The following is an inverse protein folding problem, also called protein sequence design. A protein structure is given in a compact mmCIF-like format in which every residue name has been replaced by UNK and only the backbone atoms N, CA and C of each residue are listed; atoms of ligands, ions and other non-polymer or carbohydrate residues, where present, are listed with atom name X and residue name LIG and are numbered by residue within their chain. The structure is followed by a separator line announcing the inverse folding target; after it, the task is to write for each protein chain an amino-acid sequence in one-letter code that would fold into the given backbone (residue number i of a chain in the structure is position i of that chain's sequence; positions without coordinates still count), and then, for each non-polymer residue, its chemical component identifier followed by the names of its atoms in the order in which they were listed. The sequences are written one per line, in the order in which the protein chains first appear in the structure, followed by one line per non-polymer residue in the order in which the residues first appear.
data_IF_645993684805
#
_entry.id   IF_645993684805
#
_cell.length_a   1.000
_cell.length_b   1.000
_cell.length_c   1.000
_cell.angle_alpha   90.00
_cell.angle_beta   90.00
_cell.angle_gamma   90.00
#
_symmetry.space_group_name_H-M   'P 1'
#
loop_
_entity.id
_entity.type
_entity.pdbx_description
1 polymer ?
#
# COMPACT_ATOMS: atom_id res chain seq x y z
N UNK A 1 -44.23 16.55 -33.83
CA UNK A 1 -44.06 16.30 -35.23
C UNK A 1 -42.66 16.63 -35.19
N UNK A 2 -42.13 15.09 -35.19
CA UNK A 2 -42.02 14.03 -35.54
C UNK A 2 -40.48 13.71 -34.63
N UNK A 3 -41.00 12.09 -33.94
CA UNK A 3 -39.90 11.69 -32.78
C UNK A 3 -38.93 10.84 -33.81
N UNK A 4 -37.94 10.75 -34.01
CA UNK A 4 -37.39 9.60 -34.56
C UNK A 4 -36.52 8.70 -33.92
N UNK A 5 -37.77 7.84 -33.30
CA UNK A 5 -36.85 6.30 -32.77
C UNK A 5 -35.42 6.04 -33.49
N UNK A 6 -34.53 5.47 -32.38
CA UNK A 6 -33.56 4.83 -32.53
C UNK A 6 -33.85 3.35 -32.40
N UNK A 7 -33.09 2.34 -32.44
CA UNK A 7 -33.31 1.13 -32.25
C UNK A 7 -32.25 0.51 -30.89
N UNK A 8 -32.71 0.15 -29.39
CA UNK A 8 -32.32 -0.32 -28.69
C UNK A 8 -31.95 -1.97 -29.40
N UNK A 9 -30.74 -2.09 -29.22
CA UNK A 9 -30.20 -3.60 -30.12
C UNK A 9 -29.24 -3.59 -28.71
N UNK A 10 -30.39 -4.84 -27.49
CA UNK A 10 -30.38 -5.44 -26.47
C UNK A 10 -29.10 -6.94 -27.33
N UNK A 11 -27.98 -6.84 -26.33
CA UNK A 11 -26.77 -7.42 -26.52
C UNK A 11 -27.29 -8.76 -25.18
N UNK A 12 -28.15 -9.36 -25.14
CA UNK A 12 -28.06 -10.98 -24.27
C UNK A 12 -27.16 -11.57 -25.43
N UNK A 13 -26.03 -12.23 -25.14
CA UNK A 13 -25.82 -12.93 -25.64
C UNK A 13 -24.92 -14.00 -24.25
N UNK A 14 -25.09 -15.08 -24.60
CA UNK A 14 -24.42 -16.19 -23.27
C UNK A 14 -23.14 -16.55 -23.84
N UNK A 15 -23.00 -16.59 -22.33
CA UNK A 15 -21.37 -16.55 -22.06
C UNK A 15 -21.31 -18.20 -21.57
N UNK A 16 -21.38 -19.15 -22.77
CA UNK A 16 -21.24 -20.58 -23.03
C UNK A 16 -20.06 -20.95 -24.01
N UNK A 17 -18.99 -21.47 -23.90
CA UNK A 17 -18.22 -22.30 -24.60
C UNK A 17 -17.06 -21.42 -25.37
N UNK A 18 -16.17 -21.38 -24.67
CA UNK A 18 -14.45 -21.46 -25.37
C UNK A 18 -13.62 -21.93 -24.77
N UNK A 19 -13.25 -22.95 -23.90
CA UNK A 19 -12.48 -23.70 -22.89
C UNK A 19 -11.19 -23.69 -24.80
N UNK A 20 -10.17 -22.86 -25.31
CA UNK A 20 -8.96 -22.87 -26.06
C UNK A 20 -7.96 -23.39 -24.81
N UNK A 21 -6.99 -24.55 -24.15
CA UNK A 21 -6.37 -24.60 -23.63
C UNK A 21 -4.67 -24.06 -24.35
N UNK A 22 -4.57 -23.12 -23.92
CA UNK A 22 -3.33 -22.17 -24.72
C UNK A 22 -1.68 -23.16 -23.75
N UNK A 23 -1.41 -24.15 -24.82
CA UNK A 23 -0.26 -25.10 -24.43
C UNK A 23 1.02 -24.27 -24.07
N UNK A 24 1.75 -23.97 -23.20
CA UNK A 24 2.77 -23.37 -22.68
C UNK A 24 3.80 -24.03 -23.20
N UNK A 25 4.83 -23.49 -24.61
CA UNK A 25 5.65 -23.66 -25.07
C UNK A 25 7.62 -23.52 -24.26
N UNK A 26 8.14 -24.34 -24.34
CA UNK A 26 9.15 -24.66 -23.57
C UNK A 26 9.76 -23.26 -23.16
N UNK A 27 10.10 -22.80 -21.84
CA UNK A 27 11.40 -22.22 -21.87
C UNK A 27 12.09 -22.33 -21.75
N UNK A 28 13.28 -22.02 -22.69
CA UNK A 28 14.78 -21.73 -21.82
C UNK A 28 15.64 -20.97 -21.20
N UNK A 29 16.15 -21.91 -20.23
CA UNK A 29 16.80 -21.52 -19.25
C UNK A 29 17.80 -20.86 -20.06
N UNK A 30 18.10 -19.46 -19.39
CA UNK A 30 19.54 -18.93 -19.56
C UNK A 30 20.04 -18.42 -18.46
N UNK A 31 21.50 -19.04 -18.14
CA UNK A 31 22.30 -19.10 -17.23
C UNK A 31 22.50 -18.11 -17.14
N UNK A 32 22.83 -17.73 -15.86
CA UNK A 32 23.71 -15.93 -15.30
C UNK A 32 24.81 -16.84 -14.44
N UNK A 33 26.14 -16.72 -15.05
CA UNK A 33 27.07 -17.19 -14.02
C UNK A 33 27.54 -15.77 -12.81
N UNK A 34 27.38 -16.25 -11.45
CA UNK A 34 27.88 -15.42 -10.31
C UNK A 34 29.22 -15.17 -10.10
N UNK A 35 29.43 -13.73 -10.19
CA UNK A 35 30.77 -13.15 -9.13
C UNK A 35 30.44 -12.40 -8.74
N UNK A 36 30.76 -13.27 -7.21
CA UNK A 36 30.88 -12.28 -6.01
C UNK A 36 31.39 -10.75 -6.01
N UNK A 37 31.34 -10.05 -4.86
CA UNK A 37 32.47 -9.59 -4.19
C UNK A 37 31.60 -9.16 -2.32
N UNK A 38 32.15 -10.14 -1.52
CA UNK A 38 32.97 -9.64 -0.61
C UNK A 38 32.03 -8.79 0.20
N UNK A 39 31.16 -9.37 1.42
CA UNK A 39 30.92 -8.77 2.80
C UNK A 39 32.07 -8.22 3.86
N UNK A 40 32.03 -6.83 4.10
CA UNK A 40 32.85 -6.26 5.16
C UNK A 40 31.86 -5.94 6.35
N UNK A 41 31.79 -7.13 7.08
CA UNK A 41 31.50 -6.67 8.56
C UNK A 41 31.93 -5.68 9.14
N UNK A 42 30.84 -4.85 9.55
CA UNK A 42 31.31 -3.33 10.39
C UNK A 42 30.49 -3.70 11.83
N UNK A 43 31.56 -3.60 12.72
CA UNK A 43 30.96 -3.65 14.38
C UNK A 43 30.12 -2.59 14.72
N UNK A 44 29.58 -2.51 15.90
CA UNK A 44 28.78 -1.56 16.98
C UNK A 44 29.75 -1.20 18.02
N UNK A 45 29.56 0.35 17.95
CA UNK A 45 29.84 1.12 18.81
C UNK A 45 28.86 1.55 19.72
N UNK A 46 29.15 0.50 21.01
CA UNK A 46 28.24 1.22 22.35
C UNK A 46 28.89 2.61 22.43
N UNK A 47 27.79 3.24 22.76
CA UNK A 47 28.51 4.77 23.87
C UNK A 47 27.58 4.67 24.93
N UNK A 48 28.07 4.60 25.96
CA UNK A 48 27.33 4.60 27.41
C UNK A 48 27.57 5.89 27.82
N UNK A 49 25.91 6.23 28.83
CA UNK A 49 26.49 7.76 29.39
C UNK A 49 25.64 6.93 30.90
N UNK A 50 26.33 7.76 31.46
CA UNK A 50 26.75 7.39 32.92
C UNK A 50 25.64 8.16 33.74
N UNK A 51 25.32 7.81 35.37
CA UNK A 51 23.84 8.85 36.18
C UNK A 51 24.93 9.91 35.93
N UNK A 52 23.86 10.94 36.55
CA UNK A 52 24.11 11.83 37.98
C UNK A 52 22.96 12.17 38.31
N UNK A 53 22.63 12.10 39.22
CA UNK A 53 21.34 12.19 40.33
C UNK A 53 21.43 13.69 40.72
N UNK A 54 20.24 14.71 41.03
CA UNK A 54 20.31 15.74 42.49
C UNK A 54 18.47 15.65 42.34
N UNK A 55 18.63 15.11 44.11
CA UNK A 55 17.60 15.20 44.61
C UNK A 55 17.29 16.97 45.03
N UNK A 56 16.06 17.71 44.86
CA UNK A 56 15.70 18.65 45.80
C UNK A 56 14.12 18.79 45.79
N UNK A 57 13.48 18.18 47.07
CA UNK A 57 12.06 18.42 47.18
C UNK A 57 11.77 19.72 47.50
N UNK A 58 10.53 20.46 47.50
CA UNK A 58 9.51 20.93 48.40
C UNK A 58 8.03 20.79 48.02
N UNK A 59 7.41 20.88 49.38
CA UNK A 59 6.07 20.73 49.02
C UNK A 59 5.18 21.63 49.24
N UNK A 60 3.66 21.47 49.26
CA UNK A 60 2.07 21.56 49.18
C UNK A 60 2.14 23.30 49.03
N UNK A 61 1.11 23.09 48.61
CA UNK A 61 -0.14 23.89 48.99
C UNK A 61 -1.56 24.00 48.00
N UNK A 62 -2.54 23.05 49.19
CA UNK A 62 -4.07 22.78 47.86
C UNK A 62 -4.81 23.87 48.16
N UNK A 63 -5.77 24.11 47.03
CA UNK A 63 -6.84 24.84 47.61
C UNK A 63 -8.63 24.34 46.89
N UNK A 64 -9.45 24.10 46.95
CA UNK A 64 -10.63 23.74 46.56
C UNK A 64 -10.84 25.36 46.04
N UNK A 65 -11.72 25.26 45.26
CA UNK A 65 -13.55 25.39 45.04
C UNK A 65 -13.82 25.50 44.02
N UNK A 66 -15.50 24.50 43.52
CA UNK A 66 -16.16 24.79 42.81
C UNK A 66 -16.86 26.04 41.78
N UNK A 67 -16.79 25.50 40.78
CA UNK A 67 -17.78 24.88 40.04
C UNK A 67 -19.12 26.00 39.49
N UNK A 68 -19.18 26.00 38.16
CA UNK A 68 -20.96 26.61 37.65
C UNK A 68 -20.54 26.30 36.72
N UNK A 69 -21.68 25.29 35.80
CA UNK A 69 -22.04 25.63 34.44
C UNK A 69 -22.91 26.39 34.50
N UNK A 70 -22.63 27.52 33.38
CA UNK A 70 -24.09 28.14 32.75
C UNK A 70 -24.04 28.37 31.72
N UNK A 71 -25.32 28.20 30.58
CA UNK A 71 -25.56 28.17 29.18
C UNK A 71 -26.04 29.52 28.97
N UNK A 72 -25.88 30.30 27.39
CA UNK A 72 -26.76 30.61 27.12
C UNK A 72 -26.53 31.23 25.65
N UNK A 73 -27.55 31.48 25.24
CA UNK A 73 -28.26 31.25 23.59
C UNK A 73 -28.49 32.29 23.46
N UNK A 74 -28.21 32.36 21.77
CA UNK A 74 -28.02 33.66 20.79
C UNK A 74 -27.54 34.47 20.04
N UNK A 75 -27.62 35.00 18.68
CA UNK A 75 -28.90 34.54 17.68
C UNK A 75 -28.05 35.04 16.64
N UNK A 76 -28.59 34.68 14.96
CA UNK A 76 -28.11 35.11 14.00
C UNK A 76 -28.22 36.65 13.70
N UNK A 77 -27.37 37.65 12.58
CA UNK A 77 -28.00 38.26 11.47
C UNK A 77 -26.80 37.73 10.53
N UNK A 78 -26.56 37.65 9.49
CA UNK A 78 -26.97 38.35 8.22
C UNK A 78 -26.38 39.94 8.06
N UNK A 79 -25.61 39.48 6.73
CA UNK A 79 -25.42 41.03 5.64
C UNK A 79 -25.12 40.11 4.58
N UNK A 80 -25.44 41.29 3.73
CA UNK A 80 -25.35 40.37 1.91
C UNK A 80 -24.85 41.70 1.58
N UNK A 81 -23.78 40.89 0.43
CA UNK A 81 -23.35 41.16 -0.30
C UNK A 81 -22.37 42.76 -0.86
N UNK A 82 -21.76 42.43 -1.44
CA UNK A 82 -21.34 43.39 -2.45
C UNK A 82 -20.20 42.86 -3.76
N UNK A 83 -20.58 42.66 -4.91
CA UNK A 83 -19.51 42.33 -6.30
C UNK A 83 -18.57 43.24 -6.55
N UNK A 84 -17.35 42.72 -6.84
CA UNK A 84 -16.14 43.69 -7.58
C UNK A 84 -15.42 42.59 -7.98
N UNK A 85 -15.26 42.59 -9.43
CA UNK A 85 -14.45 42.05 -10.79
C UNK A 85 -13.08 42.56 -10.62
N UNK A 86 -11.71 41.66 -10.71
CA UNK A 86 -11.22 41.17 -11.67
C UNK A 86 -9.92 42.03 -11.56
N UNK A 87 -8.73 41.44 -11.05
CA UNK A 87 -7.69 42.03 -12.03
C UNK A 87 -6.43 43.11 -10.77
N UNK A 88 -5.45 43.30 -10.31
CA UNK A 88 -4.15 42.78 -11.29
C UNK A 88 -3.07 42.50 -9.81
N UNK A 89 -2.33 42.15 -9.12
CA UNK A 89 -1.61 42.10 -8.35
C UNK A 89 -0.65 42.73 -8.37
N UNK A 90 -0.55 43.72 -8.18
CA UNK A 90 0.54 44.86 -7.72
C UNK A 90 1.18 43.72 -6.91
N UNK A 91 2.81 44.17 -7.19
CA UNK A 91 4.22 44.25 -6.29
C UNK A 91 4.72 45.38 -5.62
N UNK A 92 3.90 45.57 -4.41
CA UNK A 92 4.81 46.00 -3.52
C UNK A 92 5.40 45.57 -2.05
N UNK A 93 6.48 45.56 -1.33
CA UNK A 93 6.73 45.17 -0.17
C UNK A 93 6.34 46.22 1.38
N UNK A 94 6.54 45.32 2.22
CA UNK A 94 5.98 46.04 3.49
C UNK A 94 6.11 44.67 4.40
N UNK A 95 8.00 45.21 5.53
CA UNK A 95 8.09 44.25 6.46
C UNK A 95 7.56 44.71 7.25
N UNK A 96 6.87 43.67 8.38
CA UNK A 96 6.89 44.44 9.77
C UNK A 96 6.61 43.05 10.50
N UNK A 97 7.97 43.04 11.85
CA UNK A 97 8.01 41.47 12.68
C UNK A 97 7.10 41.45 13.09
N UNK A 98 7.15 40.07 13.34
CA UNK A 98 6.17 39.13 14.03
C UNK A 98 6.58 37.97 14.29
N UNK A 99 7.16 37.77 14.88
CA UNK A 99 8.02 36.18 15.21
C UNK A 99 7.11 35.51 16.40
N UNK A 100 6.13 34.64 15.48
CA UNK A 100 5.44 33.55 15.72
C UNK A 100 6.00 32.52 15.38
N UNK A 101 6.08 31.80 16.60
CA UNK A 101 6.80 30.02 15.81
C UNK A 101 5.55 29.31 15.02
N UNK A 102 6.66 29.17 13.67
CA UNK A 102 5.96 28.36 12.53
C UNK A 102 5.56 27.37 12.98
N UNK A 103 4.50 26.54 13.45
CA UNK A 103 4.11 25.37 14.01
C UNK A 103 4.87 24.65 12.75
N UNK A 104 4.99 23.49 12.79
CA UNK A 104 5.61 22.34 12.61
C UNK A 104 5.03 21.89 10.42
N UNK A 105 6.36 22.58 9.98
CA UNK A 105 5.80 22.14 8.66
C UNK A 105 5.26 20.48 8.12
N UNK A 106 4.13 20.85 7.80
CA UNK A 106 4.35 19.05 7.04
C UNK A 106 5.47 18.77 6.11
N UNK A 107 5.53 17.86 6.41
CA UNK A 107 7.23 16.65 6.03
C UNK A 107 6.98 17.04 4.06
N UNK A 108 7.84 17.92 3.75
CA UNK A 108 8.11 18.47 2.05
C UNK A 108 7.69 17.09 1.24
N UNK A 109 6.94 17.21 0.55
CA UNK A 109 6.80 15.60 -0.93
C UNK A 109 7.99 15.44 -1.23
N UNK A 110 8.97 14.40 -0.22
CA UNK A 110 10.32 13.80 -0.98
C UNK A 110 9.56 13.77 -2.67
N UNK A 111 10.28 14.79 -3.11
CA UNK A 111 10.48 13.98 -4.67
C UNK A 111 11.27 13.07 -4.73
N UNK A 112 11.29 11.78 -5.72
CA UNK A 112 12.10 10.81 -5.79
C UNK A 112 13.60 10.91 -6.16
N UNK A 113 14.18 10.49 -5.88
CA UNK A 113 16.06 10.90 -6.45
C UNK A 113 15.42 11.25 -7.62
N UNK A 114 15.78 11.98 -8.66
CA UNK A 114 15.69 12.34 -9.94
C UNK A 114 16.31 10.66 -10.90
N UNK A 115 17.23 10.32 -10.21
CA UNK A 115 18.24 9.07 -11.23
C UNK A 115 17.78 7.77 -10.38
N UNK A 116 16.18 7.49 -9.68
CA UNK A 116 16.07 5.95 -9.29
C UNK A 116 15.08 6.07 -10.20
N UNK A 117 15.07 5.00 -10.96
CA UNK A 117 14.47 4.25 -11.39
C UNK A 117 12.96 4.18 -10.77
N UNK A 118 11.86 4.85 -11.57
CA UNK A 118 10.17 4.30 -10.98
C UNK A 118 9.48 3.90 -12.51
N UNK A 119 8.63 3.93 -12.28
CA UNK A 119 7.51 2.72 -13.33
C UNK A 119 7.37 4.19 -13.88
N UNK A 120 6.41 5.19 -13.07
CA UNK A 120 5.98 6.40 -13.87
C UNK A 120 7.38 6.83 -14.52
N UNK A 121 8.47 7.53 -14.07
CA UNK A 121 9.54 8.09 -15.17
C UNK A 121 9.79 7.07 -15.86
N UNK A 122 9.47 5.66 -16.13
CA UNK A 122 9.48 4.92 -17.79
C UNK A 122 8.44 5.04 -18.22
N UNK A 123 7.43 5.32 -17.72
CA UNK A 123 6.11 5.38 -18.43
C UNK A 123 6.19 7.03 -18.89
N UNK A 124 6.59 8.32 -18.97
CA UNK A 124 6.78 9.14 -19.00
C UNK A 124 7.67 9.42 -19.97
N UNK A 125 8.82 8.82 -19.94
CA UNK A 125 9.87 9.03 -20.74
C UNK A 125 9.61 7.91 -22.14
N UNK A 126 8.96 6.97 -21.97
CA UNK A 126 8.50 6.45 -22.88
C UNK A 126 6.76 7.34 -24.25
N UNK A 127 6.26 8.11 -23.35
CA UNK A 127 5.13 9.08 -24.23
C UNK A 127 6.18 10.14 -24.39
N UNK A 128 7.08 10.86 -23.78
CA UNK A 128 8.26 12.16 -24.75
C UNK A 128 8.51 11.38 -25.86
N UNK A 129 8.77 10.30 -26.06
CA UNK A 129 9.87 9.57 -26.91
C UNK A 129 9.11 9.30 -28.29
N UNK A 130 7.81 8.80 -27.74
CA UNK A 130 6.47 8.39 -28.92
C UNK A 130 6.05 9.75 -29.48
N UNK A 131 5.99 11.32 -28.90
CA UNK A 131 5.60 11.95 -29.21
C UNK A 131 4.13 12.32 -28.61
N UNK A 132 3.80 11.47 -27.80
CA UNK A 132 2.28 11.52 -27.00
C UNK A 132 2.86 13.09 -25.63
N UNK A 133 3.62 13.21 -25.16
CA UNK A 133 3.79 14.66 -24.53
C UNK A 133 5.03 15.41 -25.42
N UNK A 134 4.90 16.84 -25.41
CA UNK A 134 5.71 17.60 -25.91
C UNK A 134 7.42 17.99 -25.20
N UNK A 135 8.00 18.58 -26.16
CA UNK A 135 9.05 18.53 -25.82
C UNK A 135 9.31 19.54 -24.60
N UNK A 136 8.46 20.72 -24.65
CA UNK A 136 8.59 21.52 -24.03
C UNK A 136 7.66 21.06 -22.26
N UNK A 137 7.17 20.07 -22.35
CA UNK A 137 6.70 19.43 -20.75
C UNK A 137 7.31 18.12 -20.62
N UNK A 138 8.93 18.03 -21.44
CA UNK A 138 9.24 16.64 -21.01
C UNK A 138 9.97 16.80 -19.77
N UNK A 139 10.58 17.31 -18.98
CA UNK A 139 11.59 17.82 -17.91
C UNK A 139 10.56 17.63 -16.67
N UNK A 140 9.28 18.10 -16.51
CA UNK A 140 7.85 17.62 -15.07
C UNK A 140 6.58 17.13 -15.41
N UNK A 141 6.62 15.82 -15.43
CA UNK A 141 5.28 14.96 -15.19
C UNK A 141 4.35 16.56 -14.29
N UNK A 142 4.47 17.14 -13.97
CA UNK A 142 3.66 17.86 -13.30
C UNK A 142 2.99 18.62 -14.19
N UNK A 143 3.56 19.11 -15.17
CA UNK A 143 2.84 20.15 -16.65
C UNK A 143 2.33 19.88 -17.15
N UNK A 144 2.05 18.11 -17.00
CA UNK A 144 1.08 17.41 -18.04
C UNK A 144 -0.10 16.67 -16.98
N UNK A 145 -0.07 17.41 -16.02
CA UNK A 145 -0.74 16.68 -14.74
C UNK A 145 -1.04 15.47 -14.29
N UNK A 146 0.30 14.83 -13.69
CA UNK A 146 0.21 13.11 -13.78
C UNK A 146 -0.55 12.52 -12.59
N UNK A 147 -1.16 12.17 -12.49
CA UNK A 147 -2.18 11.88 -11.41
C UNK A 147 -1.95 9.81 -11.41
N UNK A 148 -2.11 9.38 -10.16
CA UNK A 148 -2.35 8.12 -9.97
C UNK A 148 -3.17 7.36 -8.98
N UNK A 149 -4.07 6.32 -9.99
CA UNK A 149 -4.92 5.79 -8.61
C UNK A 149 -4.24 5.23 -7.26
N UNK A 150 -2.83 4.54 -7.30
CA UNK A 150 -1.86 4.02 -6.15
C UNK A 150 -0.61 4.19 -6.33
N UNK A 151 0.00 4.53 -5.12
CA UNK A 151 1.47 4.74 -5.12
C UNK A 151 1.85 3.37 -4.83
N UNK A 152 2.74 2.40 -5.26
CA UNK A 152 3.28 1.17 -4.97
C UNK A 152 4.35 1.37 -4.23
N UNK A 153 4.56 0.77 -3.03
CA UNK A 153 6.28 0.75 -2.48
C UNK A 153 7.39 -0.12 -3.32
N UNK A 154 8.38 -0.03 -3.26
CA UNK A 154 9.26 -0.35 -4.04
C UNK A 154 9.01 -2.36 -3.82
N UNK A 155 9.50 -2.62 -4.68
CA UNK A 155 8.76 -4.22 -4.65
C UNK A 155 7.71 -4.88 -5.22
N UNK A 156 6.98 -3.76 -5.12
CA UNK A 156 5.28 -4.34 -5.20
C UNK A 156 5.01 -3.82 -6.47
N UNK A 157 4.33 -4.94 -7.17
CA UNK A 157 3.51 -5.26 -8.53
C UNK A 157 2.62 -4.85 -8.44
N UNK A 158 1.53 -4.57 -9.67
CA UNK A 158 0.07 -4.13 -9.99
C UNK A 158 0.04 -4.71 -11.02
N UNK A 159 -1.14 -5.47 -11.02
CA UNK A 159 -1.49 -6.08 -12.49
C UNK A 159 -2.79 -4.81 -12.59
N UNK A 160 -3.26 -4.26 -12.04
CA UNK A 160 -4.24 -2.64 -12.50
C UNK A 160 -3.50 -1.41 -11.91
N UNK A 161 -2.67 -0.58 -12.33
CA UNK A 161 -2.75 0.37 -11.85
C UNK A 161 -3.57 1.58 -12.86
N UNK A 162 -4.41 2.55 -12.04
CA UNK A 162 -4.45 3.70 -13.41
C UNK A 162 -3.99 4.74 -13.09
N UNK A 163 -3.62 5.49 -14.13
CA UNK A 163 -3.04 6.74 -14.20
C UNK A 163 -3.75 7.98 -15.45
N UNK A 164 -3.61 8.91 -14.79
CA UNK A 164 -4.53 10.12 -15.27
C UNK A 164 -3.38 10.97 -16.27
N UNK A 165 -3.42 11.33 -17.13
CA UNK A 165 -2.59 12.76 -17.73
C UNK A 165 -3.07 13.70 -18.58
N UNK A 166 -2.53 15.04 -19.45
CA UNK A 166 -2.78 15.33 -20.61
C UNK A 166 -1.79 14.75 -21.81
N UNK A 167 -2.13 14.32 -22.71
CA UNK A 167 -1.77 13.80 -24.07
C UNK A 167 -1.52 14.04 -25.25
N UNK A 168 -1.17 14.49 -26.38
CA UNK A 168 -1.38 14.13 -27.74
C UNK A 168 -2.16 13.00 -28.03
N UNK A 169 -3.14 13.23 -27.98
CA UNK A 169 -4.03 11.92 -28.83
C UNK A 169 -3.36 11.83 -30.36
N UNK A 170 -3.65 12.29 -30.63
CA UNK A 170 -3.03 12.17 -32.77
C UNK A 170 -1.73 12.82 -32.78
N UNK A 171 -0.95 11.70 -32.81
CA UNK A 171 0.65 11.49 -32.71
C UNK A 171 0.76 11.06 -34.35
N UNK A 172 1.36 12.63 -34.72
CA UNK A 172 1.81 12.08 -36.05
C UNK A 172 2.64 11.11 -36.89
N UNK A 173 2.06 10.07 -37.50
CA UNK A 173 3.01 8.97 -37.86
C UNK A 173 2.64 7.58 -36.51
N UNK A 174 1.45 7.82 -35.22
CA UNK A 174 1.15 6.85 -34.91
C UNK A 174 -0.23 6.60 -34.71
N UNK A 175 -0.52 5.52 -35.53
CA UNK A 175 -1.74 5.40 -35.34
C UNK A 175 -2.46 4.81 -34.18
N UNK A 176 -1.95 4.26 -33.64
CA UNK A 176 -2.08 2.98 -32.89
C UNK A 176 -0.90 3.25 -31.44
N UNK A 177 -1.48 4.35 -30.71
CA UNK A 177 -0.54 5.11 -29.27
C UNK A 177 -0.41 3.46 -28.22
N UNK A 178 -1.12 2.67 -28.43
CA UNK A 178 -1.24 1.96 -27.52
C UNK A 178 0.33 0.90 -27.81
N UNK A 179 -0.13 0.16 -29.09
CA UNK A 179 0.73 -0.98 -29.72
C UNK A 179 2.48 0.08 -29.68
N UNK A 180 2.76 1.22 -30.00
CA UNK A 180 4.01 2.20 -29.84
C UNK A 180 4.52 2.23 -28.61
N UNK A 181 3.29 2.01 -27.31
CA UNK A 181 4.42 2.86 -26.16
C UNK A 181 4.22 1.17 -26.24
N UNK A 182 3.90 0.01 -26.34
CA UNK A 182 4.59 -1.43 -25.44
C UNK A 182 5.64 -1.70 -26.35
N UNK A 183 6.19 -1.07 -27.44
CA UNK A 183 6.98 -1.20 -28.05
C UNK A 183 8.35 -0.70 -27.12
N UNK A 184 8.38 0.71 -26.70
CA UNK A 184 9.04 1.28 -26.45
C UNK A 184 9.28 1.03 -24.94
N UNK A 185 8.47 0.48 -24.30
CA UNK A 185 8.46 0.39 -23.04
C UNK A 185 9.09 -1.32 -22.13
N UNK A 186 9.87 -1.64 -21.56
CA UNK A 186 10.05 -2.94 -21.11
C UNK A 186 9.34 -3.98 -20.61
N UNK A 187 9.62 -5.35 -20.72
CA UNK A 187 8.39 -6.20 -20.63
C UNK A 187 7.62 -6.48 -19.67
N UNK A 188 8.25 -5.59 -18.27
CA UNK A 188 8.06 -5.93 -17.15
C UNK A 188 6.46 -4.65 -16.85
N UNK A 189 6.83 -3.86 -18.22
CA UNK A 189 5.55 -2.28 -18.17
C UNK A 189 4.63 -2.73 -19.11
N UNK A 190 3.24 -2.82 -19.05
CA UNK A 190 2.48 -3.14 -20.62
C UNK A 190 1.27 -2.03 -19.74
N UNK A 191 1.02 -1.28 -21.27
CA UNK A 191 0.27 -0.17 -21.23
C UNK A 191 -1.20 -1.29 -21.81
N UNK A 192 -2.11 -0.98 -21.14
CA UNK A 192 -3.38 -1.81 -21.89
C UNK A 192 -4.46 -0.80 -22.34
N UNK A 193 -4.99 0.16 -22.12
CA UNK A 193 -5.25 0.92 -23.16
C UNK A 193 -5.54 2.19 -22.28
N UNK A 194 -5.62 3.24 -23.50
CA UNK A 194 -5.71 4.97 -23.30
C UNK A 194 -7.46 5.12 -22.98
N UNK A 195 -7.91 6.17 -22.50
CA UNK A 195 -9.35 6.52 -22.56
C UNK A 195 -9.28 7.89 -22.57
N UNK A 196 -10.03 8.43 -23.76
CA UNK A 196 -10.17 9.80 -22.85
C UNK A 196 -11.41 9.82 -21.96
N UNK A 197 -10.90 10.79 -21.36
CA UNK A 197 -11.47 11.42 -19.98
C UNK A 197 -12.11 12.93 -20.10
N UNK A 198 -13.12 13.30 -19.04
CA UNK A 198 -13.19 14.87 -18.95
C UNK A 198 -12.31 15.25 -18.60
N UNK A 199 -11.95 16.78 -19.10
CA UNK A 199 -10.82 17.52 -18.15
C UNK A 199 -10.12 17.36 -16.89
N UNK A 200 -11.52 17.30 -15.72
CA UNK A 200 -11.38 17.40 -14.57
C UNK A 200 -11.35 16.02 -13.93
N UNK A 201 -11.46 15.00 -14.65
CA UNK A 201 -11.06 13.50 -14.25
C UNK A 201 -9.87 13.31 -13.86
N UNK A 202 -9.19 13.09 -12.27
CA UNK A 202 -7.97 12.65 -11.53
C UNK A 202 -8.11 11.14 -11.27
N UNK A 203 -7.52 10.51 -11.33
CA UNK A 203 -7.56 9.19 -11.30
C UNK A 203 -7.12 8.50 -9.54
N UNK A 204 -6.42 9.67 -9.16
CA UNK A 204 -6.79 9.80 -7.30
C UNK A 204 -7.32 9.81 -6.84
N UNK A 205 -8.05 11.10 -6.80
CA UNK A 205 -9.34 11.52 -6.29
C UNK A 205 -10.86 10.42 -6.66
N UNK A 206 -10.88 10.45 -8.04
CA UNK A 206 -11.81 9.90 -8.45
C UNK A 206 -11.74 8.08 -7.85
N UNK A 207 -10.49 7.73 -7.88
CA UNK A 207 -10.94 6.32 -6.67
C UNK A 207 -11.12 6.34 -5.86
N UNK A 208 -12.40 5.17 -5.52
CA UNK A 208 -13.17 5.15 -4.26
C UNK A 208 -12.72 3.78 -3.64
N UNK A 209 -12.09 3.03 -4.08
CA UNK A 209 -11.67 1.60 -3.49
C UNK A 209 -10.42 0.93 -4.01
N UNK A 210 -9.36 0.23 -3.18
CA UNK A 210 -7.98 -0.19 -3.98
C UNK A 210 -8.45 -1.74 -3.92
N UNK A 211 -8.11 -2.35 -4.38
CA UNK A 211 -7.72 -4.29 -4.55
C UNK A 211 -6.54 -4.43 -4.46
N UNK A 212 -6.14 -5.16 -3.45
CA UNK A 212 -4.58 -5.55 -3.20
C UNK A 212 -4.76 -7.16 -3.05
N UNK A 213 -4.27 -8.22 -4.08
CA UNK A 213 -3.61 -9.58 -3.78
C UNK A 213 -2.13 -9.72 -2.84
N UNK A 214 -2.07 -10.46 -1.92
CA UNK A 214 -0.95 -10.88 -1.51
C UNK A 214 -1.20 -12.27 -1.48
N UNK A 215 0.09 -12.72 -1.64
CA UNK A 215 0.95 -13.79 -2.29
C UNK A 215 2.02 -14.21 -1.11
N UNK A 216 1.52 -15.34 -0.24
CA UNK A 216 2.56 -16.18 0.84
C UNK A 216 2.69 -17.57 0.95
N UNK A 217 3.81 -18.18 0.44
CA UNK A 217 3.89 -19.63 1.09
C UNK A 217 3.07 -20.14 1.96
N UNK A 218 2.64 -21.02 2.28
CA UNK A 218 2.09 -21.57 3.71
C UNK A 218 2.74 -22.15 4.71
N UNK A 219 3.85 -22.94 4.25
CA UNK A 219 4.55 -23.07 4.88
C UNK A 219 5.24 -21.70 6.47
N UNK A 220 4.78 -20.65 5.93
CA UNK A 220 4.75 -19.51 6.86
C UNK A 220 3.85 -19.65 7.65
N UNK A 221 3.07 -20.69 7.82
CA UNK A 221 2.01 -21.19 9.05
C UNK A 221 2.57 -22.42 9.67
N UNK A 222 3.89 -22.80 9.79
CA UNK A 222 4.61 -23.68 10.40
C UNK A 222 5.25 -22.78 11.58
N UNK A 223 4.60 -23.18 13.06
CA UNK A 223 4.73 -22.79 14.21
C UNK A 223 6.15 -22.40 14.19
N UNK A 224 7.00 -20.92 15.43
CA UNK A 224 8.57 -21.29 15.58
C UNK A 224 9.26 -22.61 15.97
N UNK A 225 10.46 -22.35 15.32
CA UNK A 225 11.22 -24.07 15.58
C UNK A 225 11.28 -23.84 17.25
N UNK A 226 11.21 -24.92 17.82
CA UNK A 226 11.50 -25.02 19.22
C UNK A 226 12.96 -24.70 19.61
N UNK A 227 12.81 -23.71 20.97
CA UNK A 227 14.46 -23.18 20.98
C UNK A 227 15.09 -21.80 20.38
N UNK A 228 14.29 -21.73 19.44
CA UNK A 228 14.60 -20.26 18.25
C UNK A 228 14.18 -19.24 18.83
N UNK A 229 14.76 -17.73 18.56
CA UNK A 229 14.39 -16.87 19.27
C UNK A 229 12.75 -16.20 19.20
N UNK A 230 12.20 -16.63 17.93
CA UNK A 230 10.78 -16.26 18.31
C UNK A 230 10.03 -17.35 18.84
N UNK A 231 10.62 -18.34 19.55
CA UNK A 231 10.17 -19.42 20.09
C UNK A 231 9.88 -19.23 21.36
N UNK A 232 10.65 -18.25 22.07
CA UNK A 232 11.06 -17.91 23.29
C UNK A 232 10.24 -16.65 23.73
N UNK A 233 10.85 -15.46 22.72
CA UNK A 233 9.34 -14.60 22.41
C UNK A 233 8.18 -14.87 22.67
N UNK A 234 7.54 -16.03 22.14
CA UNK A 234 6.39 -16.16 22.37
C UNK A 234 5.71 -16.69 23.98
N UNK A 235 7.10 -17.45 24.16
CA UNK A 235 6.96 -18.19 25.53
C UNK A 235 6.69 -17.13 26.67
N UNK A 236 7.28 -15.79 26.34
CA UNK A 236 7.85 -14.82 27.44
C UNK A 236 6.82 -14.05 27.34
N UNK A 237 5.84 -13.61 26.90
CA UNK A 237 4.97 -13.35 25.65
C UNK A 237 3.83 -14.05 26.47
N UNK A 238 3.59 -15.26 27.27
CA UNK A 238 2.97 -16.14 27.86
C UNK A 238 2.03 -16.99 26.65
N UNK A 239 2.45 -17.43 25.45
CA UNK A 239 1.35 -18.13 24.29
C UNK A 239 2.46 -19.22 23.99
N UNK A 240 1.43 -20.39 24.33
CA UNK A 240 2.59 -21.68 24.09
C UNK A 240 1.58 -22.24 22.89
N UNK A 241 3.41 -22.11 22.31
CA UNK A 241 2.98 -22.82 20.90
C UNK A 241 3.18 -24.25 21.15
N UNK A 242 2.00 -24.98 20.26
CA UNK A 242 2.27 -26.69 20.54
C UNK A 242 3.30 -27.28 19.15
N UNK A 243 4.17 -28.33 20.03
CA UNK A 243 5.09 -28.66 18.85
C UNK A 243 4.16 -29.79 18.02
N UNK A 244 4.92 -29.10 16.76
CA UNK A 244 4.46 -29.40 15.27
C UNK A 244 5.07 -30.52 14.63
N UNK A 245 4.62 -31.55 14.49
CA UNK A 245 5.31 -32.39 13.66
C UNK A 245 6.04 -31.91 12.59
N UNK A 246 5.86 -31.12 12.06
CA UNK A 246 6.97 -30.57 11.24
C UNK A 246 8.68 -30.64 12.03
N UNK A 247 8.49 -30.00 12.47
CA UNK A 247 9.74 -30.24 13.38
C UNK A 247 10.42 -31.61 14.49
N UNK A 248 9.43 -32.65 14.33
CA UNK A 248 9.69 -34.04 14.73
C UNK A 248 10.99 -34.61 13.88
N UNK A 249 11.14 -34.77 13.07
CA UNK A 249 12.03 -35.36 11.82
C UNK A 249 13.35 -34.79 11.76
N UNK A 250 13.97 -35.40 11.51
CA UNK A 250 15.42 -35.20 11.27
C UNK A 250 15.81 -33.72 10.60
N UNK A 251 17.13 -33.31 11.74
CA UNK A 251 17.49 -31.94 11.79
C UNK A 251 18.10 -31.75 9.98
N UNK A 252 17.81 -31.13 9.16
CA UNK A 252 17.88 -30.70 7.85
C UNK A 252 19.82 -30.73 8.07
N UNK A 253 20.12 -31.49 6.91
CA UNK A 253 21.74 -31.46 7.08
C UNK A 253 21.79 -30.10 6.85
N UNK A 254 21.28 -29.24 5.86
CA UNK A 254 21.94 -27.98 5.21
C UNK A 254 20.63 -26.74 5.21
N UNK A 255 20.90 -25.47 5.30
CA UNK A 255 19.43 -24.50 5.06
C UNK A 255 19.37 -24.61 3.73
N UNK A 256 19.75 -25.55 2.21
CA UNK A 256 18.89 -26.19 1.22
C UNK A 256 17.98 -27.23 1.97
N UNK A 257 18.28 -27.91 2.44
CA UNK A 257 17.29 -29.00 3.20
C UNK A 257 16.12 -28.50 4.07
N UNK A 258 16.21 -27.40 4.32
CA UNK A 258 15.19 -26.70 5.41
C UNK A 258 14.06 -26.28 4.67
N UNK A 259 14.91 -25.70 3.73
CA UNK A 259 13.89 -24.33 2.40
C UNK A 259 13.15 -25.66 1.46
N UNK A 260 13.63 -27.09 1.18
CA UNK A 260 12.87 -28.16 0.24
C UNK A 260 11.84 -29.06 1.34
N UNK A 261 12.11 -28.69 2.73
CA UNK A 261 10.89 -29.33 3.63
C UNK A 261 9.72 -28.66 3.49
N UNK A 262 10.25 -27.37 3.68
CA UNK A 262 9.27 -25.92 3.70
C UNK A 262 8.62 -25.96 2.76
N UNK A 263 9.09 -25.81 1.41
CA UNK A 263 8.51 -26.24 0.46
C UNK A 263 7.36 -27.38 -0.03
N UNK A 264 7.82 -28.46 0.59
CA UNK A 264 6.10 -29.95 0.60
C UNK A 264 5.55 -29.64 1.84
N UNK A 265 5.83 -28.62 2.42
CA UNK A 265 4.46 -28.61 3.92
C UNK A 265 3.75 -27.97 3.50
N UNK A 266 2.07 -28.57 3.71
CA UNK A 266 0.46 -28.97 3.41
C UNK A 266 -0.02 -28.02 4.68
N UNK A 267 -0.49 -26.62 4.64
CA UNK A 267 -1.42 -26.37 5.39
C UNK A 267 -2.69 -26.91 5.59
N UNK A 268 -2.46 -27.07 6.83
CA UNK A 268 -4.47 -27.98 7.65
C UNK A 268 -5.38 -27.09 7.05
N UNK A 269 -6.98 -27.24 6.91
CA UNK A 269 -7.96 -26.92 6.94
C UNK A 269 -8.30 -25.91 7.95
N UNK A 270 -8.15 -26.31 9.43
CA UNK A 270 -8.47 -25.93 10.35
C UNK A 270 -7.41 -24.06 10.45
N UNK A 271 -6.41 -24.17 10.17
CA UNK A 271 -5.27 -23.15 10.45
C UNK A 271 -5.66 -22.01 8.69
N UNK A 272 -6.02 -22.64 7.99
CA UNK A 272 -7.11 -22.04 6.65
C UNK A 272 -8.12 -20.94 7.15
N UNK A 273 -8.98 -21.90 8.07
CA UNK A 273 -10.20 -21.37 8.63
C UNK A 273 -10.21 -20.49 9.96
N UNK A 274 -9.16 -20.65 10.77
CA UNK A 274 -8.63 -19.87 11.79
C UNK A 274 -8.23 -18.56 11.56
N UNK A 275 -6.67 -18.58 10.22
CA UNK A 275 -6.94 -17.73 9.00
C UNK A 275 -7.49 -16.01 8.58
N UNK A 276 -9.11 -17.09 8.30
CA UNK A 276 -10.58 -16.73 7.41
C UNK A 276 -11.15 -16.04 8.85
N UNK A 277 -11.04 -16.62 9.63
CA UNK A 277 -11.76 -15.94 11.06
C UNK A 277 -11.33 -14.79 11.68
N UNK A 278 -9.82 -14.81 11.69
CA UNK A 278 -9.13 -13.44 12.22
C UNK A 278 -9.23 -12.64 11.18
N UNK A 279 -8.99 -12.41 10.05
CA UNK A 279 -9.26 -11.77 8.76
C UNK A 279 -10.43 -10.87 9.28
N UNK A 280 -11.49 -11.57 9.32
CA UNK A 280 -12.30 -11.11 9.50
C UNK A 280 -12.74 -9.54 10.83
N UNK A 281 -11.72 -9.62 11.12
CA UNK A 281 -11.99 -8.77 12.30
C UNK A 281 -11.10 -7.51 11.85
N UNK A 282 -11.06 -7.35 10.85
CA UNK A 282 -10.24 -5.79 10.48
C UNK A 282 -11.30 -5.29 9.61
N UNK A 283 -12.03 -5.76 9.56
CA UNK A 283 -13.53 -5.53 8.10
C UNK A 283 -14.15 -4.46 9.01
N UNK A 284 -14.30 -3.47 7.91
CA UNK A 284 -15.39 -2.28 8.92
C UNK A 284 -14.44 -0.76 9.07
N UNK A 285 -14.45 -0.31 9.64
CA UNK A 285 -13.73 1.26 9.98
C UNK A 285 -13.02 1.13 11.06
N UNK A 286 -11.81 1.16 11.53
CA UNK A 286 -10.66 0.93 12.63
C UNK A 286 -9.76 2.14 12.95
N UNK A 287 -9.62 1.88 14.06
CA UNK A 287 -8.18 3.12 14.11
C UNK A 287 -6.99 1.89 13.98
N UNK A 288 -6.04 2.33 12.76
CA UNK A 288 -4.88 1.66 12.02
C UNK A 288 -3.84 2.42 12.20
N UNK A 289 -3.84 3.25 13.18
CA UNK A 289 -2.29 3.53 14.06
C UNK A 289 -1.21 2.72 13.91
N UNK A 290 -1.06 1.59 14.56
CA UNK A 290 -0.29 0.24 14.46
C UNK A 290 -0.05 -0.55 13.74
N UNK A 291 -1.05 0.03 12.83
CA UNK A 291 -0.68 -0.49 11.41
C UNK A 291 0.26 0.17 10.28
N UNK A 292 1.02 1.61 10.60
CA UNK A 292 1.63 2.29 10.02
C UNK A 292 2.92 3.00 10.71
N UNK A 293 3.67 3.57 9.88
CA UNK A 293 4.93 4.36 10.67
C UNK A 293 4.55 6.09 10.68
N UNK A 294 4.95 6.22 11.43
CA UNK A 294 4.95 7.92 12.10
C UNK A 294 3.88 8.67 11.84
N UNK A 295 2.75 8.06 12.77
CA UNK A 295 1.57 8.49 13.10
C UNK A 295 1.43 8.51 14.78
N UNK A 296 0.28 9.18 15.01
CA UNK A 296 0.37 9.33 16.29
C UNK A 296 -1.29 8.39 16.59
N UNK A 297 -1.44 7.72 17.73
CA UNK A 297 -2.91 7.00 18.08
C UNK A 297 -4.07 7.73 17.71
N UNK A 298 -4.01 9.81 18.22
CA UNK A 298 -5.39 10.48 18.14
C UNK A 298 -5.71 10.75 16.24
N UNK A 299 -4.78 10.42 15.49
CA UNK A 299 -4.85 11.08 14.32
C UNK A 299 -5.67 10.12 13.32
N UNK A 300 -6.76 11.02 13.22
CA UNK A 300 -8.29 11.10 12.46
C UNK A 300 -7.93 10.05 11.27
N UNK A 301 -6.75 10.39 10.63
CA UNK A 301 -6.25 9.84 9.65
C UNK A 301 -5.35 8.73 9.76
N UNK A 302 -6.01 7.99 10.76
CA UNK A 302 -5.65 6.58 10.96
C UNK A 302 -6.42 5.93 10.58
N UNK A 303 -7.50 6.24 10.81
CA UNK A 303 -8.90 5.59 10.73
C UNK A 303 -9.50 5.41 9.15
N UNK A 304 -9.10 3.58 9.17
CA UNK A 304 -9.91 3.54 7.88
C UNK A 304 -10.24 2.48 7.45
N UNK A 305 -11.05 2.35 6.46
CA UNK A 305 -12.46 1.27 6.22
C UNK A 305 -11.92 0.38 5.51
N UNK A 306 -11.63 -0.99 5.46
CA UNK A 306 -11.09 -2.29 4.85
C UNK A 306 -12.90 -2.60 4.63
N UNK A 307 -13.21 -2.74 3.22
CA UNK A 307 -14.46 -3.43 2.94
C UNK A 307 -14.45 -4.74 3.23
N UNK A 308 -13.72 -5.62 2.68
CA UNK A 308 -13.39 -6.49 2.81
C UNK A 308 -12.07 -7.21 3.10
N UNK A 309 -11.74 -8.62 3.56
CA UNK A 309 -10.48 -9.28 3.35
C UNK A 309 -11.52 -11.11 3.04
N UNK A 310 -10.24 -11.42 1.63
CA UNK A 310 -10.58 -12.73 1.26
C UNK A 310 -9.63 -13.58 1.19
N UNK A 311 -9.70 -14.77 2.08
CA UNK A 311 -8.85 -15.57 1.67
C UNK A 311 -9.27 -16.71 1.20
N UNK A 312 -8.44 -17.04 -0.43
CA UNK A 312 -8.59 -18.10 -1.00
C UNK A 312 -8.16 -19.35 -0.35
N UNK A 313 -9.10 -20.88 -1.44
CA UNK A 313 -8.38 -21.86 -0.90
C UNK A 313 -6.49 -22.18 -1.40
N UNK A 314 -5.76 -22.44 -0.48
CA UNK A 314 -4.29 -22.79 -0.77
C UNK A 314 -4.37 -23.71 -2.18
N UNK A 315 -3.47 -23.17 -2.95
CA UNK A 315 -2.93 -23.63 -4.65
C UNK A 315 -1.68 -24.18 -4.68
N UNK A 316 -1.13 -25.15 -4.67
CA UNK A 316 -0.01 -26.10 -5.22
C UNK A 316 0.54 -25.26 -6.91
N UNK A 317 1.61 -24.29 -6.46
CA UNK A 317 2.72 -23.90 -7.63
C UNK A 317 4.06 -24.83 -7.96
N UNK A 318 4.00 -25.57 -8.82
CA UNK A 318 5.74 -26.65 -8.54
C UNK A 318 5.40 -27.44 -7.36
N UNK A 319 6.72 -27.24 -6.42
CA UNK A 319 7.03 -27.76 -5.19
C UNK A 319 5.81 -27.13 -4.12
N UNK A 320 5.62 -25.96 -3.93
CA UNK A 320 5.83 -24.74 -3.01
C UNK A 320 3.80 -24.93 -2.79
N UNK A 321 2.77 -24.75 -1.88
CA UNK A 321 1.76 -24.55 -1.43
C UNK A 321 1.49 -22.84 -1.21
N UNK A 322 1.01 -22.01 -2.12
CA UNK A 322 0.69 -20.82 -1.98
C UNK A 322 -1.06 -20.33 -1.71
N UNK A 323 -1.07 -19.00 -0.34
CA UNK A 323 -1.71 -18.61 0.02
C UNK A 323 -2.12 -17.42 -0.82
N UNK A 324 -3.24 -17.13 -1.21
CA UNK A 324 -3.27 -15.86 -1.54
C UNK A 324 -4.67 -15.11 -0.77
N UNK A 325 -4.21 -13.71 -0.31
CA UNK A 325 -5.46 -12.20 0.51
C UNK A 325 -5.47 -11.91 -0.40
N UNK A 326 -6.85 -11.67 -0.56
CA UNK A 326 -7.58 -10.28 -1.28
C UNK A 326 -8.01 -9.50 -0.15
N UNK A 327 -7.44 -8.21 -0.15
CA UNK A 327 -8.08 -7.37 0.43
C UNK A 327 -8.65 -6.10 -0.17
N UNK A 328 -9.48 -5.63 -0.10
CA UNK A 328 -10.55 -4.54 -0.76
C UNK A 328 -10.76 -3.81 0.46
N UNK A 329 -10.12 -2.34 0.60
CA UNK A 329 -10.45 -0.91 1.06
C UNK A 329 -10.77 0.33 0.11
N UNK A 330 -11.03 1.14 1.00
CA UNK A 330 -11.39 2.55 0.68
C UNK A 330 -9.88 3.12 0.11
N UNK A 331 -9.33 3.03 1.11
CA UNK A 331 -7.92 3.75 0.96
C UNK A 331 -7.22 2.75 1.91
N UNK A 332 -5.84 2.99 1.58
CA UNK A 332 -4.53 2.11 2.79
C UNK A 332 -3.80 3.35 2.93
N UNK A 333 -2.95 3.06 4.42
CA UNK A 333 -1.94 3.77 4.94
C UNK A 333 -0.32 3.52 4.68
N UNK A 334 0.58 3.45 4.51
CA UNK A 334 1.85 2.98 4.08
C UNK A 334 2.24 1.80 5.19
N UNK A 335 2.80 0.84 4.32
CA UNK A 335 2.80 -0.63 5.24
C UNK A 335 1.60 -1.10 6.00
N UNK A 336 0.21 -0.26 5.49
CA UNK A 336 -0.48 -1.07 6.53
C UNK A 336 -0.87 -2.14 5.97
N UNK A 337 -1.46 -2.93 4.68
CA UNK A 337 -2.21 -4.11 4.65
C UNK A 337 -0.41 -5.09 4.88
N UNK A 338 0.86 -4.96 4.59
CA UNK A 338 1.77 -5.57 5.22
C UNK A 338 1.85 -6.04 6.41
N UNK A 339 1.05 -5.13 7.46
CA UNK A 339 1.18 -4.76 9.18
C UNK A 339 0.29 -5.97 9.13
N UNK A 340 -0.70 -5.55 8.82
CA UNK A 340 -2.22 -6.40 9.11
C UNK A 340 -1.99 -7.57 8.58
N UNK A 341 -1.60 -8.12 7.93
CA UNK A 341 -1.26 -9.56 7.23
C UNK A 341 -0.72 -10.13 7.81
N UNK A 342 0.61 -9.63 8.55
CA UNK A 342 1.54 -10.27 9.63
C UNK A 342 0.99 -10.56 10.79
N UNK A 343 -0.02 -9.58 11.19
CA UNK A 343 -0.70 -9.78 12.40
C UNK A 343 -1.84 -10.39 12.58
N UNK A 344 -2.41 -10.98 11.50
CA UNK A 344 -3.50 -12.22 11.64
C UNK A 344 -2.76 -13.22 11.25
N UNK A 345 -1.33 -13.54 10.57
CA UNK A 345 -0.28 -14.70 10.35
C UNK A 345 -0.16 -15.47 11.62
N UNK A 346 0.18 -14.36 12.65
CA UNK A 346 0.89 -14.28 13.88
C UNK A 346 0.01 -14.85 14.48
N UNK A 347 -1.05 -14.96 14.98
CA UNK A 347 -2.42 -14.92 15.68
C UNK A 347 -2.91 -16.01 14.83
N UNK A 348 -3.31 -16.63 14.03
CA UNK A 348 -3.59 -17.76 13.38
C UNK A 348 -2.30 -18.71 13.75
N UNK A 349 -1.70 -18.51 13.90
CA UNK A 349 -0.27 -19.46 14.00
C UNK A 349 -0.57 -19.95 15.67
N UNK A 350 -0.82 -19.34 16.64
CA UNK A 350 -0.67 -19.38 18.16
C UNK A 350 -2.04 -19.89 18.35
N UNK A 351 -3.25 -19.61 17.70
CA UNK A 351 -4.50 -20.02 18.37
C UNK A 351 -4.89 -19.09 19.06
N UNK A 352 -4.84 -17.85 19.07
CA UNK A 352 -4.91 -16.78 20.05
C UNK A 352 -6.14 -15.92 19.61
N UNK A 353 -7.15 -16.56 20.45
CA UNK A 353 -8.83 -16.52 20.81
C UNK A 353 -8.89 -15.04 20.43
N UNK A 354 -10.13 -14.53 19.60
CA UNK A 354 -9.98 -12.65 19.31
C UNK A 354 -11.22 -13.31 20.58
N UNK A 355 -10.89 -12.74 21.97
CA UNK A 355 -11.84 -12.78 23.13
C UNK A 355 -11.03 -11.20 24.05
N UNK A 356 -11.61 -10.45 22.84
CA UNK A 356 -11.46 -8.61 23.47
C UNK A 356 -11.93 -7.60 22.80
N UNK A 357 -12.89 -7.67 22.93
CA UNK A 357 -13.51 -5.88 22.42
C UNK A 357 -12.61 -4.86 22.99
#
# INVERSE_FOLDING_TARGET
MEANSYPTRSLNRSLEDHDELIEAGPSKRVKFDAAEPGLKTREAAQNDVAQQDNETEKAKATSQRSGDRSKSKRGKDKDRGRDRRRGTRATEGGGRDGDEPKGPRLPKRQQPDPNLRTIEGVLFNALVKVGAVSQDNADDPVKVNLGRAARTDAGVHAAGNAVSMKLITPVPGVPDLVARMNEELPPEIRLWSILRVQNGFNARTTCDSRKYTYFFPSYLMIPPKPGSGLHHTLQDHGTDTQPDPFWSDDHPESILDDLRRKRTYRINSKQVEALRLIAQAFNGSHNFHNFTIGRDFGDRSCVRHIKSITIADPVVYGETEWISVLFHGQSFMLHQIVSVLSDFTIRALNNVNISGK
#
